data_IF_244619210021
#
_entry.id   IF_244619210021
#
_cell.length_a   1.000
_cell.length_b   1.000
_cell.length_c   1.000
_cell.angle_alpha   90.00
_cell.angle_beta   90.00
_cell.angle_gamma   90.00
#
_symmetry.space_group_name_H-M   'P 1'
#
loop_
_entity.id
_entity.type
_entity.pdbx_description
1 polymer ?
#
# COMPACT_ATOMS: atom_id res chain seq x y z
N UNK A 1 88.91 8.24 -36.34
CA UNK A 1 87.68 7.28 -36.45
C UNK A 1 86.51 8.03 -35.51
N UNK A 2 85.44 8.66 -35.89
CA UNK A 2 84.05 8.83 -34.47
C UNK A 2 83.00 7.89 -35.17
N UNK A 3 83.04 6.93 -34.23
CA UNK A 3 81.90 6.22 -34.28
C UNK A 3 80.76 7.55 -34.04
N UNK A 4 79.99 7.93 -35.25
CA UNK A 4 78.58 8.45 -35.08
C UNK A 4 77.41 7.27 -34.46
N UNK A 5 77.20 7.56 -33.52
CA UNK A 5 75.92 7.11 -32.70
C UNK A 5 74.59 7.26 -33.31
N UNK A 6 73.70 6.28 -33.88
CA UNK A 6 72.85 6.12 -34.43
C UNK A 6 72.18 6.06 -32.92
N UNK A 7 71.69 6.82 -32.35
CA UNK A 7 70.80 7.28 -31.31
C UNK A 7 68.93 7.75 -31.20
N UNK A 8 69.24 8.53 -32.78
CA UNK A 8 68.36 9.49 -33.10
C UNK A 8 67.01 8.92 -33.35
N UNK A 9 67.06 7.53 -34.27
CA UNK A 9 66.08 6.80 -34.49
C UNK A 9 64.80 5.89 -32.94
N UNK A 10 65.24 5.89 -31.82
CA UNK A 10 64.17 5.31 -31.02
C UNK A 10 63.43 6.65 -30.29
N UNK A 11 63.65 7.58 -30.33
CA UNK A 11 63.03 8.81 -29.67
C UNK A 11 61.69 8.79 -30.32
N UNK A 12 61.35 8.96 -31.66
CA UNK A 12 59.90 9.23 -32.13
C UNK A 12 59.18 8.19 -31.76
N UNK A 13 58.70 6.59 -31.63
CA UNK A 13 58.13 5.89 -31.07
C UNK A 13 57.77 5.39 -29.62
N UNK A 14 58.68 6.43 -28.74
CA UNK A 14 58.45 6.02 -27.35
C UNK A 14 57.67 7.42 -27.19
N UNK A 15 57.63 8.12 -27.58
CA UNK A 15 56.60 9.74 -27.29
C UNK A 15 55.11 9.62 -27.90
N UNK A 16 55.15 8.61 -28.79
CA UNK A 16 53.67 8.01 -29.09
C UNK A 16 53.50 7.18 -28.27
N UNK A 17 54.16 6.13 -27.59
CA UNK A 17 54.04 5.69 -26.65
C UNK A 17 53.41 6.63 -25.17
N UNK A 18 54.07 7.18 -24.64
CA UNK A 18 53.85 8.13 -23.52
C UNK A 18 52.50 8.90 -24.05
N UNK A 19 52.45 9.25 -25.19
CA UNK A 19 51.27 10.08 -25.42
C UNK A 19 50.14 8.88 -24.90
N UNK A 20 49.88 7.80 -25.72
CA UNK A 20 48.84 6.78 -25.49
C UNK A 20 48.88 6.09 -24.17
N UNK A 21 49.81 6.15 -23.68
CA UNK A 21 49.86 5.53 -21.73
C UNK A 21 48.97 6.85 -21.29
N UNK A 22 49.44 7.92 -21.19
CA UNK A 22 49.03 9.63 -20.63
C UNK A 22 47.29 9.64 -21.10
N UNK A 23 47.07 9.79 -22.64
CA UNK A 23 45.41 9.43 -23.20
C UNK A 23 44.97 8.85 -22.44
N UNK A 24 45.26 7.50 -22.25
CA UNK A 24 44.37 6.09 -21.65
C UNK A 24 44.18 6.61 -20.09
N UNK A 25 45.31 6.65 -19.69
CA UNK A 25 45.35 6.90 -18.14
C UNK A 25 43.95 7.96 -17.66
N UNK A 26 43.92 9.08 -18.71
CA UNK A 26 43.14 10.46 -18.49
C UNK A 26 41.45 9.96 -18.85
N UNK A 27 41.40 8.88 -20.26
CA UNK A 27 40.39 8.33 -20.47
C UNK A 27 39.75 7.44 -19.74
N UNK A 28 40.57 6.57 -18.76
CA UNK A 28 39.91 5.78 -17.62
C UNK A 28 39.86 6.77 -16.84
N UNK A 29 40.18 7.91 -16.41
CA UNK A 29 39.50 8.63 -14.93
C UNK A 29 38.20 9.17 -15.37
N UNK A 30 37.99 10.42 -16.42
CA UNK A 30 36.75 10.24 -16.88
C UNK A 30 35.91 9.44 -16.96
N UNK A 31 35.76 8.66 -17.16
CA UNK A 31 34.73 7.46 -17.54
C UNK A 31 34.61 6.76 -16.28
N UNK A 32 35.43 6.82 -15.40
CA UNK A 32 35.13 6.35 -13.18
C UNK A 32 34.39 7.88 -13.23
N UNK A 33 34.70 9.11 -13.34
CA UNK A 33 34.42 10.36 -12.75
C UNK A 33 33.01 9.76 -13.36
N UNK A 34 32.24 9.66 -14.68
CA UNK A 34 31.40 9.77 -15.20
C UNK A 34 29.93 8.91 -14.75
N UNK A 35 31.04 7.51 -14.46
CA UNK A 35 29.70 6.32 -13.90
C UNK A 35 29.60 6.95 -12.51
N UNK A 36 30.55 7.90 -11.48
CA UNK A 36 30.46 8.49 -10.42
C UNK A 36 29.40 9.37 -10.09
N UNK A 37 29.02 9.93 -11.38
CA UNK A 37 28.67 11.48 -11.62
C UNK A 37 27.01 10.89 -11.98
N UNK A 38 26.95 9.68 -12.52
CA UNK A 38 25.56 9.01 -13.34
C UNK A 38 25.21 8.52 -11.66
N UNK A 39 25.54 7.72 -10.56
CA UNK A 39 25.10 7.10 -9.81
C UNK A 39 24.81 7.88 -8.77
N UNK A 40 25.19 9.00 -9.18
CA UNK A 40 24.99 10.68 -7.67
C UNK A 40 23.30 11.03 -8.20
N UNK A 41 23.90 11.10 -9.81
CA UNK A 41 22.39 11.95 -10.41
C UNK A 41 21.22 10.82 -9.94
N UNK A 42 21.30 9.61 -10.36
CA UNK A 42 20.35 8.58 -10.22
C UNK A 42 19.93 8.27 -8.34
N UNK A 43 20.60 8.81 -7.32
CA UNK A 43 20.45 8.79 -5.94
C UNK A 43 19.51 9.92 -5.60
N UNK A 44 20.11 11.17 -6.34
CA UNK A 44 19.78 12.60 -5.93
C UNK A 44 17.72 12.43 -7.02
N UNK A 45 17.91 12.13 -8.10
CA UNK A 45 16.50 11.43 -8.16
C UNK A 45 15.37 10.61 -7.48
N UNK A 46 16.28 9.72 -7.59
CA UNK A 46 15.66 8.86 -6.31
C UNK A 46 15.16 9.31 -5.24
N UNK A 47 15.58 10.44 -4.24
CA UNK A 47 15.52 11.31 -3.30
C UNK A 47 14.46 12.51 -3.38
N UNK A 48 14.66 12.90 -4.03
CA UNK A 48 13.67 13.60 -4.88
C UNK A 48 12.18 13.09 -5.13
N UNK A 49 11.99 12.41 -5.54
CA UNK A 49 10.58 11.31 -5.77
C UNK A 49 10.31 10.61 -4.94
N UNK A 50 11.16 9.92 -3.93
CA UNK A 50 10.61 9.53 -2.63
C UNK A 50 10.14 10.62 -1.38
N UNK A 51 10.65 11.44 -1.59
CA UNK A 51 10.56 13.30 -1.10
C UNK A 51 9.11 13.63 -1.73
N UNK A 52 8.88 13.74 -2.61
CA UNK A 52 7.74 14.28 -3.27
C UNK A 52 6.32 13.03 -3.28
N UNK A 53 6.49 11.76 -3.29
CA UNK A 53 5.54 11.17 -2.94
C UNK A 53 5.13 10.75 -0.97
N UNK A 54 6.27 11.20 -0.36
CA UNK A 54 5.33 11.41 0.89
C UNK A 54 5.28 12.88 1.28
N UNK A 55 5.45 13.85 0.43
CA UNK A 55 4.62 15.02 0.70
C UNK A 55 3.10 14.89 -0.14
N UNK A 56 2.99 14.38 -1.59
CA UNK A 56 1.43 14.07 -2.30
C UNK A 56 0.85 12.54 -0.87
N UNK A 57 1.65 11.80 -0.56
CA UNK A 57 1.10 10.86 0.29
C UNK A 57 -0.04 11.75 1.55
N UNK A 58 1.39 12.69 2.35
CA UNK A 58 0.57 13.36 3.20
C UNK A 58 -0.48 14.63 3.25
N UNK A 59 -0.32 15.27 2.30
CA UNK A 59 -1.99 15.91 1.77
C UNK A 59 -2.72 14.86 1.08
N UNK A 60 -2.78 13.76 0.65
CA UNK A 60 -3.88 13.22 0.28
C UNK A 60 -4.38 12.42 1.25
N UNK A 61 -3.40 12.26 2.78
CA UNK A 61 -3.66 12.07 4.06
C UNK A 61 -4.83 12.62 4.65
N UNK A 62 -4.48 13.61 4.39
CA UNK A 62 -6.17 15.04 4.72
C UNK A 62 -6.89 15.35 4.27
N UNK A 63 -6.84 15.29 2.89
CA UNK A 63 -8.11 15.27 1.80
C UNK A 63 -8.94 13.94 1.60
N UNK A 64 -10.31 14.31 1.51
CA UNK A 64 -11.17 13.34 1.41
C UNK A 64 -11.75 12.90 0.13
N UNK A 65 -11.58 11.66 -0.52
CA UNK A 65 -12.45 11.12 -1.35
C UNK A 65 -12.11 11.69 -3.01
N UNK A 66 -10.33 11.73 -2.62
CA UNK A 66 -9.41 12.65 -4.14
C UNK A 66 -9.20 11.49 -4.46
N UNK A 67 -9.21 11.13 -5.68
CA UNK A 67 -8.25 10.14 -6.56
C UNK A 67 -7.41 10.90 -7.58
N UNK A 68 -6.19 10.97 -7.77
CA UNK A 68 -5.30 11.60 -8.35
C UNK A 68 -4.20 10.80 -9.51
N UNK A 69 -3.97 11.49 -10.52
CA UNK A 69 -2.88 10.95 -10.90
C UNK A 69 -1.58 11.35 -11.26
N UNK A 70 -0.41 10.88 -11.06
CA UNK A 70 0.57 11.36 -10.65
C UNK A 70 1.75 10.89 -11.80
N UNK A 71 1.95 12.01 -12.75
CA UNK A 71 3.28 11.94 -13.62
C UNK A 71 4.52 10.89 -12.84
N UNK A 72 4.97 9.65 -12.89
CA UNK A 72 6.30 9.29 -12.47
C UNK A 72 7.49 8.69 -13.72
N UNK A 73 8.38 9.10 -12.96
CA UNK A 73 9.05 8.23 -14.05
C UNK A 73 9.21 6.86 -14.53
N UNK A 74 9.72 6.46 -15.15
CA UNK A 74 9.57 4.39 -14.95
C UNK A 74 10.65 4.18 -14.03
N UNK A 75 10.30 4.05 -12.78
CA UNK A 75 11.29 3.60 -11.95
C UNK A 75 10.27 2.92 -11.00
N UNK A 76 10.84 1.62 -10.39
CA UNK A 76 10.58 0.80 -9.96
C UNK A 76 9.91 0.97 -8.04
N UNK A 77 9.07 1.06 -7.81
CA UNK A 77 8.77 1.59 -6.33
C UNK A 77 8.30 0.32 -5.70
N UNK A 78 9.68 0.39 -4.66
CA UNK A 78 8.94 -1.09 -3.72
C UNK A 78 8.64 -0.88 -2.25
N UNK A 79 7.61 -1.39 -1.88
CA UNK A 79 6.55 -1.19 -0.70
C UNK A 79 6.55 -2.77 0.18
N UNK A 80 6.76 -2.92 0.94
CA UNK A 80 6.88 -3.81 2.19
C UNK A 80 6.86 -2.77 3.37
N UNK A 81 6.54 -4.35 4.45
CA UNK A 81 6.31 -4.37 5.83
C UNK A 81 7.31 -5.24 6.44
N UNK A 82 7.75 -4.88 7.25
CA UNK A 82 8.63 -6.14 8.11
C UNK A 82 7.01 -6.51 9.43
N UNK A 83 7.44 -7.71 10.24
CA UNK A 83 6.55 -8.42 10.55
C UNK A 83 6.10 -7.20 12.47
N UNK A 84 7.46 -6.65 12.61
CA UNK A 84 7.76 -5.36 13.80
C UNK A 84 6.30 -4.21 13.14
N UNK A 85 6.00 -4.29 12.51
CA UNK A 85 5.33 -2.95 11.43
C UNK A 85 6.02 -1.94 11.59
N UNK A 86 7.13 -2.21 10.70
CA UNK A 86 8.38 -0.98 10.04
C UNK A 86 7.81 -1.35 8.39
N UNK A 87 7.45 -0.16 8.26
CA UNK A 87 6.93 -0.48 6.85
C UNK A 87 7.86 0.72 6.12
N UNK A 88 8.51 0.52 4.98
CA UNK A 88 9.11 1.40 3.91
C UNK A 88 8.66 0.99 2.77
N UNK A 89 8.79 2.65 1.93
CA UNK A 89 9.15 2.29 0.58
C UNK A 89 10.34 2.85 -0.01
N UNK A 90 10.58 2.35 -1.09
CA UNK A 90 11.72 2.65 -1.46
C UNK A 90 11.91 2.40 -3.28
N UNK A 91 12.72 3.35 -3.82
CA UNK A 91 13.01 3.93 -4.81
C UNK A 91 14.36 3.60 -5.30
N UNK A 92 14.77 2.52 -6.13
CA UNK A 92 16.55 2.41 -5.98
C UNK A 92 17.25 2.01 -4.74
N UNK A 93 18.02 2.78 -4.68
CA UNK A 93 18.60 2.70 -3.07
C UNK A 93 18.07 3.20 -1.90
N UNK A 94 17.33 4.42 -2.26
CA UNK A 94 16.76 4.89 -1.35
C UNK A 94 15.27 4.61 -0.70
N UNK A 95 15.23 4.37 0.84
CA UNK A 95 14.40 4.04 1.11
C UNK A 95 13.88 4.87 2.54
N UNK A 96 12.18 5.39 2.74
CA UNK A 96 12.21 5.56 3.41
C UNK A 96 10.40 5.26 4.21
N UNK A 97 10.44 5.87 6.37
CA UNK A 97 8.93 5.10 6.02
C UNK A 97 7.39 5.93 6.20
N UNK A 98 6.74 4.96 6.14
CA UNK A 98 5.55 5.84 5.68
C UNK A 98 4.58 7.04 6.66
N UNK A 99 5.62 7.16 7.84
CA UNK A 99 5.40 8.09 8.71
C UNK A 99 4.15 7.96 9.34
N UNK A 100 3.24 8.63 9.21
CA UNK A 100 1.87 8.70 9.66
C UNK A 100 0.99 8.18 8.58
N UNK A 101 0.71 7.81 7.52
CA UNK A 101 -0.13 7.72 6.41
C UNK A 101 0.01 5.98 6.28
N UNK A 102 -1.13 5.75 6.10
CA UNK A 102 -1.78 4.42 6.19
C UNK A 102 -1.85 4.12 4.47
N UNK A 103 -1.06 3.31 3.82
CA UNK A 103 -0.46 3.85 2.56
C UNK A 103 -0.81 1.61 2.22
N UNK A 104 -2.09 1.50 1.55
CA UNK A 104 -2.46 0.42 0.71
C UNK A 104 -1.70 0.29 -0.65
N UNK A 105 -1.11 -1.00 -0.81
CA UNK A 105 0.01 -1.17 -2.55
C UNK A 105 -0.08 -2.29 -2.25
N UNK A 106 -0.11 -2.56 -4.10
CA UNK A 106 0.88 -3.99 -3.90
C UNK A 106 2.39 -4.00 -3.58
N UNK A 107 3.34 -4.76 -3.64
CA UNK A 107 4.56 -4.86 -3.31
C UNK A 107 5.71 -4.36 -4.09
N UNK A 108 5.49 -4.37 -5.43
CA UNK A 108 6.05 -3.15 -6.59
C UNK A 108 5.04 -3.37 -7.60
N UNK A 109 4.95 -1.47 -7.95
CA UNK A 109 4.82 -0.94 -8.56
C UNK A 109 5.27 -0.19 -9.66
N UNK A 110 5.46 -0.73 -11.01
CA UNK A 110 6.12 -0.84 -12.23
C UNK A 110 5.92 0.70 -13.07
N UNK A 111 6.71 1.35 -13.78
CA UNK A 111 5.84 2.04 -15.09
C UNK A 111 5.53 3.18 -14.35
N UNK A 112 5.25 3.79 -15.88
CA UNK A 112 4.53 5.83 -15.64
C UNK A 112 3.02 5.78 -15.19
N UNK A 113 2.52 6.62 -14.47
CA UNK A 113 1.57 6.80 -14.24
C UNK A 113 0.96 6.19 -12.54
N UNK A 114 1.47 6.58 -11.17
CA UNK A 114 0.79 6.23 -9.88
C UNK A 114 -0.41 6.50 -10.16
N UNK A 115 -1.52 6.18 -9.61
CA UNK A 115 -2.74 6.81 -9.34
C UNK A 115 -3.04 6.72 -7.76
N UNK A 116 -3.04 7.46 -7.03
CA UNK A 116 -2.97 7.33 -5.71
C UNK A 116 -4.33 8.49 -5.07
N UNK A 117 -5.61 7.37 -4.98
CA UNK A 117 -6.18 7.89 -3.87
C UNK A 117 -6.90 7.53 -2.43
N UNK A 118 -7.83 8.44 -1.58
CA UNK A 118 -7.85 8.83 -0.24
C UNK A 118 -9.43 7.86 -0.46
N UNK A 119 -9.39 7.31 0.53
CA UNK A 119 -10.78 6.82 1.45
C UNK A 119 -10.99 7.26 2.90
N UNK A 120 -12.30 7.84 2.96
CA UNK A 120 -12.56 8.32 4.30
C UNK A 120 -12.57 7.14 5.07
N UNK A 121 -11.83 6.53 6.67
CA UNK A 121 -12.20 5.63 7.14
C UNK A 121 -12.96 5.98 8.36
N UNK A 122 -14.28 5.45 8.46
CA UNK A 122 -15.50 6.17 9.38
C UNK A 122 -15.78 4.82 9.99
N UNK A 123 -15.21 4.56 11.24
CA UNK A 123 -15.71 3.57 12.47
C UNK A 123 -15.18 3.93 13.70
N UNK A 124 -16.24 4.39 14.46
CA UNK A 124 -17.58 4.54 14.28
C UNK A 124 -17.66 6.25 13.65
N UNK A 125 -16.92 6.41 14.30
CA UNK A 125 -16.68 8.31 13.23
C UNK A 125 -15.58 8.04 12.62
N UNK A 126 -15.10 9.29 11.71
CA UNK A 126 -13.94 9.76 10.85
C UNK A 126 -12.68 9.56 11.59
N UNK A 127 -12.04 8.55 11.26
CA UNK A 127 -10.85 8.41 12.31
C UNK A 127 -9.17 8.86 11.60
N UNK A 128 -9.63 8.16 10.46
CA UNK A 128 -7.82 8.50 9.73
C UNK A 128 -8.77 8.68 7.41
N UNK A 129 -7.65 8.92 6.89
CA UNK A 129 -7.75 8.27 5.26
C UNK A 129 -6.81 7.29 5.46
N UNK A 130 -7.61 6.31 4.12
CA UNK A 130 -6.46 5.20 3.81
C UNK A 130 -6.14 5.66 2.80
N UNK A 131 -5.06 5.53 2.15
CA UNK A 131 -4.42 6.22 0.70
C UNK A 131 -4.29 4.53 0.27
N UNK A 132 -4.43 4.57 -1.07
CA UNK A 132 -4.27 3.25 -1.90
C UNK A 132 -3.75 4.19 -3.26
N UNK A 133 -2.08 3.62 -3.07
CA UNK A 133 -1.20 3.38 -3.93
C UNK A 133 -1.14 2.52 -5.07
N UNK A 134 -1.43 2.53 -6.02
CA UNK A 134 -1.77 1.66 -7.50
C UNK A 134 -1.24 2.48 -8.87
N UNK A 135 -1.10 1.69 -9.83
CA UNK A 135 -1.36 2.07 -11.30
C UNK A 135 -2.27 1.48 -12.14
N UNK A 136 -1.69 2.15 -13.55
CA UNK A 136 -2.16 1.48 -14.76
C UNK A 136 -2.08 0.47 -14.97
N UNK A 137 -0.87 -0.33 -15.19
CA UNK A 137 -0.09 -1.64 -15.16
C UNK A 137 -0.27 -2.74 -14.24
N UNK A 138 -1.20 -2.37 -12.86
CA UNK A 138 -1.49 -3.69 -11.65
C UNK A 138 -3.04 -4.21 -12.29
N UNK A 139 -3.51 -4.92 -12.68
CA UNK A 139 -4.44 -5.33 -13.05
C UNK A 139 -5.40 -6.36 -11.51
N UNK A 140 -6.34 -5.72 -11.17
CA UNK A 140 -6.95 -6.53 -10.18
C UNK A 140 -8.41 -7.16 -10.90
N UNK A 141 -8.48 -8.14 -10.14
CA UNK A 141 -9.56 -8.93 -11.17
C UNK A 141 -10.81 -9.64 -10.44
N UNK A 142 -12.05 -8.95 -10.18
CA UNK A 142 -12.55 -9.43 -8.94
C UNK A 142 -13.43 -10.64 -9.34
N UNK A 143 -13.21 -11.84 -8.98
CA UNK A 143 -14.16 -13.06 -9.55
C UNK A 143 -15.10 -13.46 -8.34
N UNK A 144 -16.66 -13.44 -8.93
CA UNK A 144 -17.22 -13.68 -8.25
C UNK A 144 -18.41 -14.38 -9.25
N UNK A 145 -19.34 -15.25 -7.86
CA UNK A 145 -20.77 -16.00 -8.94
C UNK A 145 -21.72 -15.12 -9.19
N UNK A 146 -21.79 -14.74 -7.81
CA UNK A 146 -22.56 -13.15 -7.97
C UNK A 146 -22.29 -11.91 -7.99
N UNK A 147 -22.82 -10.46 -8.34
CA UNK A 147 -22.87 -9.11 -8.02
C UNK A 147 -23.71 -8.96 -6.85
N UNK A 148 -23.34 -9.23 -5.60
CA UNK A 148 -24.60 -9.02 -4.70
C UNK A 148 -24.16 -7.32 -4.24
N UNK A 149 -25.37 -6.95 -3.36
CA UNK A 149 -25.11 -5.10 -3.60
C UNK A 149 -24.25 -4.99 -2.67
N UNK A 150 -23.37 -5.73 -1.67
CA UNK A 150 -21.83 -5.22 -0.89
C UNK A 150 -21.00 -4.76 -2.26
N UNK A 151 -20.83 -6.30 -3.29
CA UNK A 151 -20.10 -6.41 -3.92
C UNK A 151 -20.11 -4.88 -5.04
N UNK A 152 -21.16 -4.89 -5.23
CA UNK A 152 -21.47 -3.55 -6.05
C UNK A 152 -21.40 -2.30 -5.68
N UNK A 153 -21.61 -1.96 -3.98
CA UNK A 153 -21.33 -0.77 -3.34
C UNK A 153 -19.40 -0.33 -3.67
N UNK A 154 -19.07 -2.52 -3.33
CA UNK A 154 -17.02 -1.60 -2.84
C UNK A 154 -16.92 -1.30 -4.69
N UNK A 155 -17.51 -2.02 -5.76
CA UNK A 155 -16.80 -1.43 -7.13
C UNK A 155 -16.94 -0.18 -7.51
N UNK A 156 -18.81 0.53 -7.09
CA UNK A 156 -18.48 1.99 -7.12
C UNK A 156 -17.87 3.16 -6.45
N UNK A 157 -17.31 2.41 -5.63
CA UNK A 157 -16.06 3.47 -4.29
C UNK A 157 -14.68 3.46 -5.17
N UNK A 158 -14.42 2.51 -5.86
CA UNK A 158 -13.13 2.17 -6.58
C UNK A 158 -12.90 3.24 -7.64
N UNK A 159 -12.17 3.95 -8.01
CA UNK A 159 -11.77 4.62 -9.04
C UNK A 159 -11.71 3.72 -10.71
N UNK A 160 -12.10 5.23 -11.31
CA UNK A 160 -12.31 4.15 -12.85
C UNK A 160 -11.27 4.05 -13.84
N UNK A 161 -9.74 5.16 -12.77
CA UNK A 161 -8.61 4.82 -13.30
C UNK A 161 -7.75 3.71 -12.82
N UNK A 162 -8.17 2.73 -11.77
CA UNK A 162 -7.94 1.48 -11.62
C UNK A 162 -8.07 0.63 -12.39
N UNK A 163 -7.27 -0.28 -12.89
CA UNK A 163 -7.27 -1.41 -13.66
C UNK A 163 -8.22 -2.12 -13.40
N UNK A 164 -9.42 -2.18 -12.46
CA UNK A 164 -10.40 -3.08 -12.34
C UNK A 164 -11.10 -3.94 -12.91
N UNK A 165 -11.15 -4.59 -12.95
CA UNK A 165 -12.24 -5.76 -13.79
C UNK A 165 -12.79 -6.59 -13.18
N UNK A 166 -14.49 -6.98 -13.28
CA UNK A 166 -15.05 -7.99 -12.82
C UNK A 166 -15.24 -8.89 -13.83
N UNK A 167 -15.29 -10.23 -13.28
CA UNK A 167 -15.25 -11.20 -14.07
C UNK A 167 -15.70 -12.43 -13.84
N UNK A 168 -16.75 -13.01 -14.51
CA UNK A 168 -17.74 -14.34 -14.41
C UNK A 168 -17.04 -15.84 -14.14
N UNK A 169 -17.31 -16.62 -12.95
CA UNK A 169 -16.82 -17.42 -12.88
C UNK A 169 -15.68 -18.19 -14.44
N UNK A 170 -16.25 -18.40 -15.35
CA UNK A 170 -15.48 -18.82 -16.91
C UNK A 170 -14.19 -18.27 -16.88
N UNK A 171 -14.92 -17.04 -17.00
CA UNK A 171 -14.23 -15.51 -17.67
C UNK A 171 -12.76 -15.40 -16.52
N UNK A 172 -12.91 -16.02 -15.59
CA UNK A 172 -11.78 -15.84 -14.85
C UNK A 172 -10.78 -16.93 -14.98
N UNK A 173 -11.14 -18.25 -16.30
CA UNK A 173 -10.04 -18.91 -16.19
C UNK A 173 -9.88 -18.26 -17.36
N UNK A 174 -10.36 -17.73 -18.16
CA UNK A 174 -9.36 -17.19 -19.12
C UNK A 174 -8.39 -15.95 -18.68
N UNK A 175 -8.47 -15.34 -18.05
CA UNK A 175 -8.12 -14.21 -17.16
C UNK A 175 -6.47 -14.75 -17.25
N UNK A 176 -6.66 -15.89 -16.20
CA UNK A 176 -5.28 -16.75 -15.98
C UNK A 176 -4.81 -17.07 -16.93
N UNK A 177 -5.13 -17.09 -18.10
CA UNK A 177 -4.61 -17.81 -19.55
C UNK A 177 -3.85 -16.51 -20.63
N UNK A 178 -4.36 -15.30 -20.22
CA UNK A 178 -3.99 -14.10 -20.38
C UNK A 178 -2.68 -13.70 -19.58
N UNK A 179 -1.21 -13.84 -20.65
CA UNK A 179 0.14 -13.93 -20.06
C UNK A 179 -0.37 -11.60 -20.35
N UNK A 180 0.11 -10.67 -19.65
CA UNK A 180 0.59 -9.58 -19.86
C UNK A 180 2.14 -9.60 -19.75
N UNK A 181 2.57 -8.93 -20.65
CA UNK A 181 4.50 -8.92 -20.56
C UNK A 181 4.70 -8.04 -19.10
N UNK A 182 3.95 -6.43 -18.93
CA UNK A 182 4.59 -5.97 -18.50
C UNK A 182 4.17 -5.96 -17.00
N UNK A 183 2.89 -6.33 -16.43
CA UNK A 183 1.94 -6.26 -15.44
C UNK A 183 1.52 -7.24 -14.50
N UNK A 184 1.66 -6.85 -12.97
CA UNK A 184 1.11 -7.32 -12.26
C UNK A 184 -0.70 -8.19 -12.33
N UNK A 185 -0.72 -8.99 -11.92
CA UNK A 185 -2.40 -9.71 -11.76
C UNK A 185 -2.72 -9.77 -10.43
N UNK A 186 -3.81 -9.53 -9.97
CA UNK A 186 -4.24 -9.76 -8.37
C UNK A 186 -5.67 -10.39 -8.58
N UNK A 187 -5.93 -11.41 -8.23
CA UNK A 187 -6.83 -11.87 -8.32
C UNK A 187 -7.71 -12.00 -6.53
N UNK A 188 -8.85 -11.63 -7.10
CA UNK A 188 -9.62 -11.77 -5.66
C UNK A 188 -11.15 -12.05 -5.99
N UNK A 189 -11.15 -13.27 -5.05
CA UNK A 189 -11.77 -14.39 -5.03
C UNK A 189 -13.34 -13.81 -3.57
N UNK A 190 -14.45 -14.08 -4.40
CA UNK A 190 -15.77 -13.77 -3.17
C UNK A 190 -15.85 -14.85 -2.45
N UNK A 191 -15.54 -16.13 -2.73
CA UNK A 191 -15.53 -17.76 -2.22
C UNK A 191 -14.44 -18.40 -2.06
N UNK A 192 -14.50 -18.70 -0.91
CA UNK A 192 -12.87 -19.82 -0.10
C UNK A 192 -13.18 -20.98 -1.32
N UNK A 193 -11.62 -21.63 -0.73
CA UNK A 193 -10.65 -22.39 -1.55
C UNK A 193 -10.57 -22.49 -3.18
N UNK A 194 -10.37 -21.20 -4.19
CA UNK A 194 -10.05 -20.74 -5.16
C UNK A 194 -8.85 -20.50 -5.01
N UNK A 195 -7.97 -19.92 -4.19
CA UNK A 195 -6.63 -20.06 -4.56
C UNK A 195 -5.58 -20.91 -4.39
N UNK A 196 -6.25 -21.87 -4.08
CA UNK A 196 -5.38 -23.08 -4.10
C UNK A 196 -5.21 -23.52 -5.74
N UNK A 197 -5.83 -23.32 -6.64
CA UNK A 197 -6.08 -23.86 -8.08
C UNK A 197 -4.30 -22.94 -9.00
N UNK A 198 -3.85 -22.51 -8.33
CA UNK A 198 -2.84 -21.49 -8.62
C UNK A 198 -1.29 -22.70 -8.54
N UNK A 199 -1.27 -23.34 -7.91
CA UNK A 199 -0.05 -24.43 -6.87
C UNK A 199 0.26 -25.34 -8.08
N UNK A 200 0.80 -24.93 -9.35
CA UNK A 200 1.26 -25.38 -10.38
C UNK A 200 1.46 -24.72 -12.02
N UNK A 201 0.94 -23.53 -11.51
CA UNK A 201 1.05 -22.68 -12.89
C UNK A 201 2.40 -21.72 -13.04
N UNK A 202 3.20 -22.72 -14.17
CA UNK A 202 4.54 -21.69 -14.20
C UNK A 202 4.48 -20.65 -14.77
N UNK A 203 4.36 -19.41 -14.22
CA UNK A 203 4.03 -18.33 -14.19
C UNK A 203 5.27 -17.46 -14.49
N UNK A 204 5.64 -16.50 -15.01
CA UNK A 204 7.21 -16.09 -14.24
C UNK A 204 6.58 -15.28 -12.50
N UNK A 205 8.36 -15.54 -12.10
CA UNK A 205 8.00 -15.66 -10.65
C UNK A 205 7.65 -13.76 -9.84
N UNK A 206 7.13 -13.22 -10.31
CA UNK A 206 6.68 -11.67 -10.09
C UNK A 206 5.25 -11.31 -10.56
N UNK A 207 4.72 -12.28 -11.27
CA UNK A 207 3.30 -11.42 -11.69
C UNK A 207 1.79 -11.87 -10.91
N UNK A 208 1.92 -12.46 -10.18
CA UNK A 208 0.53 -12.60 -9.48
C UNK A 208 0.48 -12.67 -7.57
N UNK A 209 -0.71 -12.25 -7.49
CA UNK A 209 -1.23 -12.54 -6.35
C UNK A 209 -2.34 -13.17 -6.11
N UNK A 210 -3.10 -13.65 -4.57
CA UNK A 210 -4.69 -14.05 -4.61
C UNK A 210 -5.21 -13.88 -3.26
N UNK A 211 -6.46 -13.10 -3.30
CA UNK A 211 -6.71 -13.03 -1.86
C UNK A 211 -8.24 -13.63 -2.15
N UNK A 212 -8.53 -14.39 -1.23
CA UNK A 212 -10.01 -14.58 -0.85
C UNK A 212 -10.56 -13.70 0.67
N UNK A 213 -11.84 -13.38 0.11
CA UNK A 213 -12.55 -12.60 1.13
C UNK A 213 -14.15 -13.67 1.25
N UNK A 214 -14.65 -14.01 2.86
CA UNK A 214 -15.26 -14.56 3.45
C UNK A 214 -16.31 -12.97 3.83
N UNK A 215 -17.25 -12.41 3.13
CA UNK A 215 -17.98 -11.53 3.58
C UNK A 215 -18.90 -11.46 4.85
N UNK A 216 -19.35 -12.82 4.80
CA UNK A 216 -20.10 -13.43 6.35
C UNK A 216 -19.18 -13.28 7.36
N UNK A 217 -17.60 -14.04 7.25
CA UNK A 217 -16.90 -13.61 8.45
C UNK A 217 -16.18 -12.61 9.12
N UNK A 218 -15.95 -11.44 7.68
CA UNK A 218 -15.08 -10.50 7.96
C UNK A 218 -13.37 -11.03 7.70
N UNK A 219 -13.61 -12.33 7.18
CA UNK A 219 -12.21 -12.47 6.67
C UNK A 219 -11.51 -12.37 5.54
N UNK A 220 -10.05 -12.60 5.36
CA UNK A 220 -8.89 -12.53 4.28
C UNK A 220 -8.38 -13.39 4.43
N UNK A 221 -8.45 -14.23 3.34
CA UNK A 221 -7.05 -15.13 3.51
C UNK A 221 -6.28 -14.81 2.03
N UNK A 222 -5.06 -13.74 2.14
CA UNK A 222 -3.67 -13.60 1.73
C UNK A 222 -3.16 -14.77 1.35
N UNK A 223 -2.67 -14.68 -0.14
CA UNK A 223 -1.73 -15.53 -0.93
C UNK A 223 -1.06 -15.39 -1.57
N UNK A 224 0.52 -15.13 -1.58
CA UNK A 224 1.42 -14.32 -2.18
C UNK A 224 2.38 -15.11 -2.55
N UNK A 225 3.62 -15.16 -3.23
CA UNK A 225 4.71 -15.78 -3.29
C UNK A 225 5.71 -15.01 -3.05
N UNK A 226 7.35 -15.84 -2.25
CA UNK A 226 8.00 -15.52 -2.20
C UNK A 226 8.86 -15.00 -2.76
N UNK A 227 10.51 -14.95 -2.58
CA UNK A 227 11.55 -14.55 -3.91
C UNK A 227 11.59 -15.77 -4.28
N UNK A 228 11.69 -16.96 -4.15
CA UNK A 228 11.55 -18.44 -4.49
C UNK A 228 10.74 -18.78 -4.97
N UNK A 229 9.41 -18.05 -5.75
CA UNK A 229 8.49 -18.43 -6.45
C UNK A 229 7.59 -19.25 -5.64
N UNK A 230 7.44 -19.69 -4.64
CA UNK A 230 6.85 -20.41 -3.90
C UNK A 230 5.32 -19.30 -3.27
N UNK A 231 4.25 -20.06 -3.70
CA UNK A 231 3.24 -19.56 -2.61
C UNK A 231 3.38 -19.93 -1.34
N UNK A 232 3.24 -19.09 -0.99
CA UNK A 232 2.81 -18.64 0.98
C UNK A 232 1.02 -18.11 1.07
N UNK A 233 0.88 -19.17 2.03
CA UNK A 233 -0.83 -18.76 2.38
C UNK A 233 -1.45 -20.48 2.92
N UNK A 234 -2.70 -20.11 3.41
CA UNK A 234 -3.60 -18.72 3.54
C UNK A 234 -3.12 -17.89 4.98
N UNK A 235 -2.57 -16.70 4.45
CA UNK A 235 -2.17 -16.11 5.88
C UNK A 235 -3.94 -14.94 6.02
N UNK A 236 -3.98 -16.01 7.02
CA UNK A 236 -5.60 -15.23 7.74
C UNK A 236 -5.41 -14.03 8.47
N UNK A 237 -6.13 -12.75 7.93
CA UNK A 237 -6.61 -11.50 8.60
C UNK A 237 -8.08 -11.54 8.50
N UNK A 238 -8.40 -10.28 9.19
CA UNK A 238 -9.77 -10.32 9.40
C UNK A 238 -9.97 -8.65 8.93
N UNK A 239 -10.98 -7.59 8.17
CA UNK A 239 -11.39 -6.40 8.35
C UNK A 239 -12.52 -5.90 9.13
N UNK A 240 -12.51 -4.73 9.79
CA UNK A 240 -13.51 -4.10 10.25
C UNK A 240 -14.79 -3.54 9.21
N UNK A 241 -14.50 -2.94 8.58
CA UNK A 241 -14.99 -2.50 7.28
C UNK A 241 -15.39 -2.42 6.22
N UNK A 242 -15.84 -1.23 5.20
CA UNK A 242 -15.85 -1.49 3.91
C UNK A 242 -13.93 -0.65 3.61
N UNK A 243 -13.65 0.46 4.01
CA UNK A 243 -12.59 0.65 3.93
C UNK A 243 -11.20 -0.40 3.95
N UNK A 244 -11.40 -1.08 4.82
CA UNK A 244 -10.28 -2.09 5.45
C UNK A 244 -10.61 -3.11 4.03
N UNK A 245 -11.52 -3.68 3.78
CA UNK A 245 -11.74 -4.19 2.75
C UNK A 245 -11.38 -3.95 1.69
N UNK A 246 -11.44 -3.20 1.29
CA UNK A 246 -10.65 -1.60 -0.07
C UNK A 246 -9.32 -1.97 -0.14
N UNK A 247 -8.88 -1.87 1.09
CA UNK A 247 -7.50 -1.68 1.42
C UNK A 247 -6.83 -3.32 1.20
N UNK A 248 -7.32 -3.93 1.42
CA UNK A 248 -7.02 -5.62 1.73
C UNK A 248 -7.20 -5.69 0.11
N UNK A 249 -8.05 -5.16 -1.05
CA UNK A 249 -8.23 -5.57 -2.61
C UNK A 249 -6.59 -4.87 -3.09
N UNK A 250 -6.10 -4.16 -2.62
CA UNK A 250 -5.03 -3.15 -3.09
C UNK A 250 -3.70 -3.29 -1.86
N UNK A 251 -3.38 -4.05 -1.47
CA UNK A 251 -2.37 -4.36 -0.72
C UNK A 251 -1.98 -6.50 -0.68
N UNK A 252 -0.71 -6.22 -1.54
CA UNK A 252 0.00 -7.07 -1.80
C UNK A 252 -0.04 -8.26 -0.32
N UNK A 253 0.98 -7.80 0.10
CA UNK A 253 1.64 -8.51 1.42
C UNK A 253 0.29 -8.67 2.51
N UNK A 254 0.61 -9.92 3.17
CA UNK A 254 -0.52 -9.72 4.91
C UNK A 254 0.42 -8.79 6.03
N UNK A 255 1.34 -8.66 5.91
CA UNK A 255 2.28 -8.05 6.66
C UNK A 255 1.74 -6.55 6.68
N UNK A 256 1.68 -5.85 5.57
CA UNK A 256 1.53 -4.76 4.86
C UNK A 256 0.14 -4.22 5.33
N UNK A 257 -0.86 -5.26 5.27
CA UNK A 257 -2.32 -4.88 5.45
C UNK A 257 -2.46 -5.17 7.25
N UNK A 258 -2.23 -5.91 7.52
CA UNK A 258 -1.57 -6.44 9.55
C UNK A 258 -1.54 -4.66 10.13
N UNK A 259 -0.06 -4.19 9.46
CA UNK A 259 0.46 -3.34 9.59
C UNK A 259 -0.16 -1.95 9.70
N UNK A 260 -0.33 -1.63 8.79
CA UNK A 260 -1.72 -0.69 8.43
C UNK A 260 -3.04 -0.41 9.14
N UNK A 261 -3.87 -2.15 9.07
CA UNK A 261 -4.56 -2.49 10.11
C UNK A 261 -4.87 -1.87 11.48
N UNK A 262 -3.50 -2.43 12.34
CA UNK A 262 -2.77 -1.43 13.87
C UNK A 262 -2.61 -0.50 13.83
N UNK A 263 -2.03 0.38 13.15
CA UNK A 263 -2.17 1.60 12.90
C UNK A 263 -3.36 2.21 13.16
N UNK A 264 -4.46 1.47 12.27
CA UNK A 264 -5.49 2.20 12.26
C UNK A 264 -6.26 2.01 13.34
N UNK A 265 -6.22 0.57 14.10
CA UNK A 265 -6.99 0.50 15.86
C UNK A 265 -5.95 1.84 16.07
N UNK A 266 -4.90 1.56 16.43
CA UNK A 266 -4.25 2.35 17.60
C UNK A 266 -4.77 3.97 17.02
N UNK A 267 -5.56 4.58 16.12
CA UNK A 267 -5.70 5.80 15.68
C UNK A 267 -6.84 6.08 16.20
N UNK A 268 -7.72 5.14 15.70
CA UNK A 268 -8.96 4.65 16.30
C UNK A 268 -9.12 4.64 17.44
N UNK A 269 -8.68 3.98 18.65
CA UNK A 269 -8.32 4.28 20.06
C UNK A 269 -7.81 5.23 20.97
N UNK A 270 -6.84 6.36 19.94
CA UNK A 270 -6.63 7.45 20.37
C UNK A 270 -7.65 8.68 20.69
N UNK A 271 -8.31 8.33 19.06
CA UNK A 271 -9.48 9.16 18.64
C UNK A 271 -10.93 8.79 19.54
N UNK A 272 -11.26 7.69 20.10
CA UNK A 272 -11.98 6.67 20.71
C UNK A 272 -11.81 7.65 22.57
N UNK A 273 -10.63 7.58 22.98
CA UNK A 273 -10.11 8.52 24.43
C UNK A 273 -10.20 9.68 24.45
N UNK A 274 -10.60 10.42 23.29
CA UNK A 274 -10.87 11.91 23.07
C UNK A 274 -12.54 11.76 23.12
N UNK A 275 -13.16 11.42 22.32
CA UNK A 275 -14.77 11.08 22.92
C UNK A 275 -15.08 11.24 23.95
N UNK A 276 -14.59 9.51 24.54
CA UNK A 276 -14.61 9.45 25.87
C UNK A 276 -14.89 10.82 26.61
N UNK A 277 -13.10 11.09 26.65
CA UNK A 277 -13.22 12.75 27.58
C UNK A 277 -14.44 13.56 27.68
N UNK A 278 -14.46 13.95 26.23
CA UNK A 278 -15.88 14.95 25.70
C UNK A 278 -17.21 14.59 26.54
N UNK A 279 -17.41 13.16 25.78
CA UNK A 279 -18.55 12.70 26.55
C UNK A 279 -18.91 12.98 27.77
N UNK A 280 -17.98 12.22 29.02
CA UNK A 280 -18.34 11.99 30.12
C UNK A 280 -17.91 14.17 30.71
N UNK A 281 -17.21 14.88 30.33
CA UNK A 281 -17.72 16.44 30.49
C UNK A 281 -19.11 17.13 30.51
N UNK A 282 -20.06 16.66 29.65
CA UNK A 282 -21.03 17.01 29.63
C UNK A 282 -22.23 16.73 30.54
N UNK A 283 -22.15 17.61 31.69
CA UNK A 283 -23.00 17.16 32.72
C UNK A 283 -24.44 17.11 33.25
N UNK A 284 -24.88 18.23 31.88
CA UNK A 284 -26.17 19.22 31.81
C UNK A 284 -27.22 18.55 30.84
N UNK A 285 -27.91 17.78 30.63
CA UNK A 285 -29.38 17.68 30.14
C UNK A 285 -29.71 15.76 30.10
N UNK A 286 -30.92 16.38 29.94
CA UNK A 286 -31.85 14.62 29.28
C UNK A 286 -30.89 13.69 28.64
N UNK A 287 -30.10 13.84 28.24
CA UNK A 287 -29.11 13.34 27.42
C UNK A 287 -28.09 12.30 28.51
N UNK A 288 -27.60 12.72 29.97
CA UNK A 288 -26.68 12.29 30.70
C UNK A 288 -26.43 10.63 30.43
N UNK A 289 -27.24 10.27 30.49
CA UNK A 289 -27.46 8.61 30.51
C UNK A 289 -26.80 8.26 29.07
N UNK A 290 -27.66 8.74 28.07
CA UNK A 290 -26.94 8.29 26.56
C UNK A 290 -25.28 8.76 26.11
N UNK A 291 -24.89 10.30 26.81
CA UNK A 291 -23.34 10.09 26.99
C UNK A 291 -22.41 9.15 28.35
N UNK A 292 -22.98 8.97 28.70
CA UNK A 292 -22.10 7.73 30.08
C UNK A 292 -22.05 6.95 29.13
N UNK A 293 -23.18 6.02 28.68
CA UNK A 293 -23.14 4.63 28.17
C UNK A 293 -22.48 5.01 27.11
N UNK A 294 -22.17 6.21 26.03
CA UNK A 294 -21.29 6.26 24.83
C UNK A 294 -19.79 6.26 25.58
N UNK A 295 -19.36 6.83 26.85
CA UNK A 295 -18.54 7.20 27.11
C UNK A 295 -18.12 5.79 27.42
N UNK A 296 -18.35 4.90 27.89
CA UNK A 296 -18.26 3.17 28.44
C UNK A 296 -18.18 2.42 27.04
N UNK A 297 -18.64 3.16 26.43
CA UNK A 297 -18.89 2.03 25.02
C UNK A 297 -17.14 2.68 24.46
N UNK A 298 -16.94 3.61 24.10
CA UNK A 298 -15.41 4.23 23.71
C UNK A 298 -14.50 3.95 24.13
N UNK A 299 -14.32 3.96 26.04
CA UNK A 299 -13.24 3.15 26.68
C UNK A 299 -12.61 1.64 26.11
N UNK A 300 -13.97 0.89 26.29
CA UNK A 300 -14.22 -0.78 25.51
C UNK A 300 -13.41 -1.32 24.48
N UNK A 301 -14.27 0.27 22.97
CA UNK A 301 -13.76 0.18 21.54
C UNK A 301 -12.18 0.74 21.97
N UNK A 302 -11.55 1.37 22.63
CA UNK A 302 -9.96 1.74 22.86
C UNK A 302 -8.90 0.84 23.44
N UNK A 303 -9.89 -0.01 24.42
CA UNK A 303 -8.93 -1.01 25.23
C UNK A 303 -9.31 -2.22 24.08
N UNK A 304 -10.30 -2.77 23.19
CA UNK A 304 -10.10 -3.74 22.75
C UNK A 304 -9.53 -3.47 21.19
N UNK A 305 -9.47 -2.41 20.76
CA UNK A 305 -8.78 -1.57 19.82
C UNK A 305 -7.11 -1.81 19.82
N UNK A 306 -6.77 -1.35 20.90
CA UNK A 306 -5.45 -1.81 21.22
C UNK A 306 -4.63 -3.24 21.70
N UNK A 307 -5.64 -4.07 21.59
CA UNK A 307 -5.28 -5.39 22.39
C UNK A 307 -5.06 -6.06 20.66
N UNK A 308 -5.92 -5.59 19.61
CA UNK A 308 -5.89 -5.88 18.34
C UNK A 308 -6.12 -7.43 17.93
N UNK A 309 -6.54 -8.16 18.67
CA UNK A 309 -6.42 -9.61 18.67
C UNK A 309 -7.84 -10.42 17.87
N UNK A 310 -8.79 -9.32 18.28
CA UNK A 310 -9.65 -10.27 18.01
C UNK A 310 -11.13 -8.88 17.14
N UNK A 311 -11.27 -9.04 15.74
CA UNK A 311 -11.99 -7.95 14.92
C UNK A 311 -13.89 -8.59 15.49
N UNK A 312 -13.97 -9.44 15.52
CA UNK A 312 -14.96 -9.86 15.87
C UNK A 312 -15.56 -9.31 17.27
N UNK A 313 -14.89 -9.16 18.24
CA UNK A 313 -15.08 -7.76 19.56
C UNK A 313 -15.17 -6.39 19.03
N UNK A 314 -14.64 -6.27 18.13
CA UNK A 314 -14.72 -4.52 17.58
C UNK A 314 -15.95 -4.62 17.29
N UNK A 315 -16.36 -5.51 15.97
CA UNK A 315 -17.54 -5.27 15.64
C UNK A 315 -18.79 -5.31 16.69
N UNK A 316 -19.01 -6.08 17.64
CA UNK A 316 -19.81 -5.76 18.14
C UNK A 316 -19.92 -4.22 18.92
N UNK A 317 -19.18 -4.02 19.23
CA UNK A 317 -18.95 -2.35 20.30
C UNK A 317 -19.07 -1.58 19.07
N UNK A 318 -18.80 -1.56 17.83
CA UNK A 318 -18.95 -0.78 16.69
C UNK A 318 -20.60 -1.07 16.48
N UNK A 319 -21.36 -1.92 16.51
CA UNK A 319 -22.83 -2.23 16.16
C UNK A 319 -23.27 -0.95 17.12
N UNK A 320 -23.32 -1.73 18.67
CA UNK A 320 -23.43 -0.69 19.60
C UNK A 320 -23.23 0.87 19.90
N UNK A 321 -22.12 1.57 19.12
CA UNK A 321 -21.98 2.61 18.97
C UNK A 321 -22.78 3.39 18.24
N UNK A 322 -22.73 2.59 16.80
CA UNK A 322 -23.85 3.21 15.16
C UNK A 322 -25.25 3.34 16.17
N UNK A 323 -25.82 2.70 16.83
CA UNK A 323 -27.32 2.40 17.50
C UNK A 323 -27.62 3.59 18.41
N UNK A 324 -26.38 3.85 19.03
CA UNK A 324 -26.29 5.16 20.51
C UNK A 324 -26.36 6.10 18.88
N UNK A 325 -25.57 6.00 18.37
CA UNK A 325 -25.55 7.83 17.48
C UNK A 325 -26.88 8.15 16.64
N UNK A 326 -28.08 6.75 16.62
CA UNK A 326 -29.30 6.95 15.96
C UNK A 326 -30.28 7.59 17.30
N UNK A 327 -29.59 7.23 18.43
CA UNK A 327 -30.26 7.74 19.65
C UNK A 327 -30.16 9.07 20.19
N UNK A 328 -28.82 9.47 19.83
CA UNK A 328 -28.59 10.98 20.09
C UNK A 328 -29.36 11.60 19.08
N UNK A 329 -29.10 11.14 18.01
CA UNK A 329 -30.33 11.99 16.84
C UNK A 329 -31.62 11.59 17.20
N UNK A 330 -32.24 10.58 17.51
CA UNK A 330 -33.56 10.85 18.14
C UNK A 330 -34.10 11.93 19.33
N UNK A 331 -33.40 11.67 20.53
CA UNK A 331 -33.41 12.52 21.64
C UNK A 331 -32.81 14.36 21.40
N UNK A 332 -32.57 14.44 19.97
CA UNK A 332 -32.13 16.06 19.66
C UNK A 332 -30.99 16.41 20.34
N UNK A 333 -30.26 15.53 21.12
CA UNK A 333 -29.19 15.56 21.20
C UNK A 333 -28.49 16.14 20.66
N UNK A 334 -27.81 17.67 20.67
CA UNK A 334 -26.78 17.77 19.66
C UNK A 334 -25.52 17.30 19.42
N UNK A 335 -25.43 16.80 18.82
CA UNK A 335 -24.19 15.88 17.50
C UNK A 335 -23.22 16.53 17.64
N UNK A 336 -22.82 17.46 18.71
CA UNK A 336 -21.12 18.60 18.21
C UNK A 336 -20.28 17.38 18.74
N UNK A 337 -20.59 16.07 19.38
CA UNK A 337 -19.73 15.43 19.77
C UNK A 337 -19.12 14.47 18.59
N UNK A 338 -19.95 14.51 17.45
CA UNK A 338 -19.68 13.09 16.67
C UNK A 338 -18.90 14.19 15.35
#
# INVERSE_FOLDING_TARGET
MVASSKSGQLEVPLNWLFILIAGGAILITFFAFIQRQQSASELSIAENLVSDLESIASVAGTAKGTAQQIDFPEEDITIGCTPDCSCLFSIGAISKPFGTNLIYSPNLIRGPNLVLYSIDWNVPFRANNLLILTNSRTRYILITPTLTPPINRLISIIPNMTNLRVAKGPEAQTAKNQRQPEGKIRFIYFSQGQCDDFRGIELDEQDFSCLEVDLEKHTLDFYYRNRAGTILGPDRQTYLSEGDLIGALFTESPDQYRCNSQAEMLRLANLASVYQRRAANVTTSTCGKSYTDAATQFERLATEARKAENASKLLLHYSILSNLSEEFIRLSCKPELF
#
